data_IF_666570526387
#
_entry.id   IF_666570526387
#
_cell.length_a   1.000
_cell.length_b   1.000
_cell.length_c   1.000
_cell.angle_alpha   90.00
_cell.angle_beta   90.00
_cell.angle_gamma   90.00
#
_symmetry.space_group_name_H-M   'P 1'
#
loop_
_entity.id
_entity.type
_entity.pdbx_description
1 polymer ?
#
# COMPACT_ATOMS: atom_id res chain seq x y z
N UNK A 1 48.01 38.31 -0.93
CA UNK A 1 47.61 39.36 -0.42
C UNK A 1 46.53 38.84 0.87
N UNK A 2 46.53 39.84 1.96
CA UNK A 2 45.97 38.93 2.90
C UNK A 2 44.67 40.20 3.31
N UNK A 3 43.65 39.85 3.65
CA UNK A 3 42.82 40.12 4.62
C UNK A 3 41.59 39.58 5.03
N UNK A 4 41.76 39.06 6.54
CA UNK A 4 41.22 39.14 7.35
C UNK A 4 39.54 39.63 7.78
N UNK A 5 39.35 38.45 8.79
CA UNK A 5 37.31 38.80 9.26
C UNK A 5 37.35 39.72 10.11
N UNK A 6 35.95 40.39 10.71
CA UNK A 6 36.02 40.36 12.05
C UNK A 6 34.59 39.42 12.33
N UNK A 7 34.80 38.68 13.61
CA UNK A 7 33.85 38.40 14.32
C UNK A 7 32.98 39.64 14.62
N UNK A 8 32.09 39.34 15.77
CA UNK A 8 30.99 39.88 15.79
C UNK A 8 29.57 38.88 16.79
N UNK A 9 30.22 39.51 18.22
CA UNK A 9 29.35 38.54 19.10
C UNK A 9 27.67 38.67 19.45
N UNK A 10 27.53 37.18 20.05
CA UNK A 10 26.78 37.49 21.06
C UNK A 10 25.65 38.63 21.68
N UNK A 11 23.93 37.84 21.39
CA UNK A 11 22.98 38.28 22.47
C UNK A 11 22.42 37.07 22.72
N UNK A 12 22.69 36.25 23.98
CA UNK A 12 21.76 35.52 24.65
C UNK A 12 20.48 35.91 24.88
N UNK A 13 19.21 35.98 24.45
CA UNK A 13 18.06 36.41 25.50
C UNK A 13 17.29 34.71 26.24
N UNK A 14 17.92 34.86 27.53
CA UNK A 14 17.16 34.13 28.40
C UNK A 14 15.17 34.77 28.53
N UNK A 15 14.49 33.66 28.13
CA UNK A 15 13.04 34.26 28.53
C UNK A 15 12.81 33.44 29.64
N UNK A 16 12.15 34.32 31.27
CA UNK A 16 11.94 33.68 31.92
C UNK A 16 10.45 33.36 32.17
N UNK A 17 9.82 32.46 32.36
CA UNK A 17 8.30 32.20 32.30
C UNK A 17 8.27 32.60 33.52
N UNK A 18 7.24 33.78 33.28
CA UNK A 18 6.29 34.59 34.44
C UNK A 18 5.04 33.36 34.94
N UNK A 19 4.83 33.20 36.03
CA UNK A 19 3.97 32.50 36.45
C UNK A 19 2.33 33.65 36.51
N UNK A 20 1.31 33.43 36.41
CA UNK A 20 0.09 34.01 36.50
C UNK A 20 -0.30 33.28 37.85
N UNK A 21 -1.41 34.25 38.79
CA UNK A 21 -1.83 33.55 40.02
C UNK A 21 -3.47 33.14 39.55
N UNK A 22 -3.86 32.05 40.47
CA UNK A 22 -5.15 31.48 40.03
C UNK A 22 -6.14 32.26 40.95
N UNK A 23 -7.24 32.71 40.40
CA UNK A 23 -8.24 33.27 40.94
C UNK A 23 -8.68 32.04 42.01
N UNK A 24 -9.30 33.04 43.42
CA UNK A 24 -10.05 32.58 44.33
C UNK A 24 -11.48 32.29 44.49
N UNK A 25 -12.26 31.26 44.88
CA UNK A 25 -13.27 30.90 45.11
C UNK A 25 -13.68 32.06 45.88
N UNK A 26 -15.37 32.36 45.91
CA UNK A 26 -16.20 33.43 46.88
C UNK A 26 -16.85 32.30 47.54
N UNK A 27 -16.71 32.27 49.55
CA UNK A 27 -17.31 31.99 50.53
C UNK A 27 -19.04 32.28 49.94
N UNK A 28 -19.86 31.15 50.45
CA UNK A 28 -21.40 31.45 51.10
C UNK A 28 -21.06 32.25 52.40
N UNK A 29 -22.69 33.06 52.24
CA UNK A 29 -23.06 32.93 54.01
C UNK A 29 -24.72 32.65 53.82
N UNK A 30 -25.02 31.78 55.02
CA UNK A 30 -26.05 31.32 55.23
C UNK A 30 -27.16 32.42 55.67
N UNK A 31 -28.78 31.94 55.64
CA UNK A 31 -29.34 32.37 56.62
C UNK A 31 -30.86 33.47 55.82
N UNK A 32 -31.69 32.51 55.37
CA UNK A 32 -33.06 32.20 56.04
C UNK A 32 -34.27 32.90 55.68
N UNK A 33 -34.81 32.16 55.74
CA UNK A 33 -36.79 32.13 55.91
C UNK A 33 -37.54 31.41 55.00
N UNK A 34 -38.40 30.99 55.53
CA UNK A 34 -39.78 29.95 54.95
C UNK A 34 -40.75 31.11 54.45
N UNK A 35 -41.12 31.09 53.36
CA UNK A 35 -42.14 31.10 52.69
C UNK A 35 -42.90 30.34 52.08
N UNK A 36 -44.25 29.40 52.38
CA UNK A 36 -45.24 28.35 51.55
C UNK A 36 -45.91 29.32 51.00
N UNK A 37 -46.00 28.83 49.86
CA UNK A 37 -47.35 29.02 48.76
C UNK A 37 -47.31 27.88 48.36
N UNK A 38 -48.48 27.43 48.19
CA UNK A 38 -49.08 26.28 47.40
C UNK A 38 -49.94 26.94 46.07
N UNK A 39 -49.32 26.57 45.31
CA UNK A 39 -50.52 26.35 43.87
C UNK A 39 -49.90 25.29 42.95
N UNK A 40 -50.65 24.48 42.40
CA UNK A 40 -50.89 23.84 40.68
C UNK A 40 -50.56 23.27 40.28
N UNK A 41 -50.90 21.83 40.44
CA UNK A 41 -50.07 20.83 39.43
C UNK A 41 -50.50 21.16 37.91
N UNK A 42 -49.49 20.62 37.01
CA UNK A 42 -49.80 20.52 35.81
C UNK A 42 -48.67 19.95 35.18
N UNK A 43 -48.47 18.58 35.18
CA UNK A 43 -47.85 17.34 34.85
C UNK A 43 -47.72 17.35 33.54
N UNK A 44 -47.16 18.14 32.64
CA UNK A 44 -46.79 17.97 31.00
C UNK A 44 -45.51 17.11 31.13
N UNK A 45 -45.59 15.96 30.75
CA UNK A 45 -44.40 15.24 30.67
C UNK A 45 -44.01 14.78 29.11
N UNK A 46 -43.08 16.27 28.70
CA UNK A 46 -42.73 15.86 27.34
C UNK A 46 -41.62 14.59 27.83
N UNK A 47 -42.13 13.46 26.86
CA UNK A 47 -41.62 12.31 26.36
C UNK A 47 -40.52 12.73 25.23
N UNK A 48 -39.22 12.82 26.13
CA UNK A 48 -38.13 13.26 25.03
C UNK A 48 -37.87 11.65 24.27
N UNK A 49 -38.57 11.75 23.41
CA UNK A 49 -38.21 10.87 22.39
C UNK A 49 -36.50 10.82 22.03
N UNK A 50 -35.20 9.63 22.81
CA UNK A 50 -34.21 9.47 22.25
C UNK A 50 -33.72 10.21 20.86
N UNK A 51 -32.79 10.48 21.14
CA UNK A 51 -32.53 10.85 19.70
C UNK A 51 -32.26 9.50 18.56
N UNK A 52 -32.47 9.34 17.54
CA UNK A 52 -32.32 8.32 16.88
C UNK A 52 -30.95 7.45 16.75
N UNK A 53 -30.70 6.33 17.25
CA UNK A 53 -29.44 5.99 17.24
C UNK A 53 -29.05 6.14 15.85
N UNK A 54 -28.24 6.85 15.75
CA UNK A 54 -27.40 6.20 14.17
C UNK A 54 -26.82 4.93 14.30
N UNK A 55 -26.76 4.23 14.12
CA UNK A 55 -26.68 2.49 14.25
C UNK A 55 -25.06 3.19 13.42
N UNK A 56 -24.05 2.64 14.29
CA UNK A 56 -22.64 2.64 13.89
C UNK A 56 -23.09 1.59 13.01
N UNK A 57 -22.53 1.71 11.61
CA UNK A 57 -22.16 0.66 11.22
C UNK A 57 -21.38 -0.42 11.44
N UNK A 58 -21.41 -1.25 11.61
CA UNK A 58 -20.90 -2.64 11.73
C UNK A 58 -19.54 -3.09 10.96
N UNK A 59 -18.97 -1.82 11.31
CA UNK A 59 -17.68 -2.22 10.06
C UNK A 59 -16.81 -3.39 10.55
N UNK A 60 -17.26 -4.06 11.73
CA UNK A 60 -16.32 -5.39 12.27
C UNK A 60 -16.46 -6.68 11.65
N UNK A 61 -17.86 -6.74 11.56
CA UNK A 61 -18.51 -7.95 10.12
C UNK A 61 -17.78 -8.21 8.48
N UNK A 62 -17.65 -6.95 7.76
CA UNK A 62 -16.72 -7.14 6.58
C UNK A 62 -15.39 -7.46 6.45
N UNK A 63 -15.01 -8.65 5.75
CA UNK A 63 -13.83 -8.58 5.53
C UNK A 63 -13.20 -8.00 4.09
N UNK A 64 -12.67 -7.43 4.24
CA UNK A 64 -11.78 -6.73 3.26
C UNK A 64 -10.35 -7.47 2.45
N UNK A 65 -10.38 -6.82 1.22
CA UNK A 65 -8.80 -7.80 0.76
C UNK A 65 -8.63 -6.90 -0.03
N UNK A 66 -7.56 -6.52 -0.41
CA UNK A 66 -6.48 -5.84 -1.41
C UNK A 66 -7.03 -6.38 -2.70
N UNK A 67 -7.23 -5.66 -3.55
CA UNK A 67 -7.58 -6.25 -5.46
C UNK A 67 -6.60 -5.62 -6.47
N UNK A 68 -6.17 -4.42 -5.79
CA UNK A 68 -5.05 -3.72 -6.49
C UNK A 68 -4.27 -2.95 -5.81
N UNK A 69 -2.89 -2.58 -5.87
CA UNK A 69 -2.26 -1.33 -5.13
C UNK A 69 -1.13 -0.84 -5.89
N UNK A 70 -0.07 0.16 -5.60
CA UNK A 70 0.36 0.97 -6.13
C UNK A 70 1.38 1.69 -5.23
N UNK A 71 2.68 1.16 -5.07
CA UNK A 71 3.48 1.74 -3.90
C UNK A 71 3.61 3.59 -4.66
N UNK A 72 3.72 4.27 -3.52
CA UNK A 72 3.87 5.44 -3.83
C UNK A 72 5.69 5.65 -4.39
N UNK A 73 6.29 6.73 -4.89
CA UNK A 73 7.69 6.71 -5.08
C UNK A 73 7.63 7.68 -5.32
N UNK A 74 7.17 9.07 -4.62
CA UNK A 74 7.64 10.22 -4.64
C UNK A 74 8.34 10.86 -3.89
N UNK A 75 8.37 12.25 -3.02
CA UNK A 75 8.00 12.94 -4.04
C UNK A 75 9.17 13.25 -5.06
N UNK A 76 8.44 13.81 -6.30
CA UNK A 76 9.81 14.29 -7.60
C UNK A 76 10.03 15.64 -7.32
N UNK A 77 10.98 16.05 -7.67
CA UNK A 77 11.25 17.49 -7.77
C UNK A 77 10.45 18.36 -8.29
N UNK A 78 9.67 19.28 -8.01
CA UNK A 78 9.11 20.95 -7.76
C UNK A 78 9.06 20.70 -9.90
N UNK A 79 10.16 21.19 -10.83
CA UNK A 79 10.46 20.72 -11.79
C UNK A 79 9.67 19.71 -12.93
N UNK A 80 9.76 18.41 -12.07
CA UNK A 80 9.40 17.41 -12.14
C UNK A 80 7.81 16.80 -12.31
N UNK A 81 7.29 17.27 -10.82
CA UNK A 81 5.97 17.42 -10.92
C UNK A 81 5.18 17.67 -11.76
N UNK A 82 4.17 17.07 -12.16
CA UNK A 82 2.69 16.74 -12.81
C UNK A 82 1.49 17.78 -11.95
N UNK A 83 1.10 18.52 -12.67
CA UNK A 83 0.35 19.59 -12.06
C UNK A 83 -1.12 19.21 -12.50
N UNK A 84 -2.38 19.15 -11.89
CA UNK A 84 -3.51 18.97 -12.61
C UNK A 84 -4.17 20.42 -11.76
N UNK A 85 -4.92 21.44 -12.34
CA UNK A 85 -5.93 22.28 -12.13
C UNK A 85 -7.06 22.73 -12.56
N UNK A 86 -8.04 22.75 -11.73
CA UNK A 86 -9.30 22.10 -11.41
C UNK A 86 -10.00 20.66 -12.81
N UNK A 87 -9.05 20.12 -12.44
CA UNK A 87 -9.14 18.73 -13.46
C UNK A 87 -9.64 16.95 -12.87
N UNK A 88 -10.51 16.44 -13.30
CA UNK A 88 -10.69 15.65 -13.16
C UNK A 88 -9.73 14.44 -13.63
N UNK A 89 -8.63 13.64 -12.65
CA UNK A 89 -7.87 12.40 -12.90
C UNK A 89 -8.93 11.14 -13.41
N UNK A 90 -8.82 10.22 -14.10
CA UNK A 90 -9.31 8.76 -14.28
C UNK A 90 -8.40 7.87 -14.41
N UNK A 91 -8.66 7.11 -12.86
CA UNK A 91 -7.16 6.37 -13.02
C UNK A 91 -7.83 5.10 -13.26
N UNK A 92 -6.90 4.03 -14.64
CA UNK A 92 -7.82 2.82 -14.36
C UNK A 92 -6.52 1.59 -13.47
N UNK A 93 -7.00 1.13 -13.41
CA UNK A 93 -6.52 -0.14 -12.28
C UNK A 93 -7.41 -1.80 -12.53
N UNK A 94 -6.38 -1.78 -12.51
CA UNK A 94 -6.77 -3.82 -12.80
C UNK A 94 -6.96 -4.55 -11.74
N UNK A 95 -8.24 -5.35 -11.82
CA UNK A 95 -8.59 -6.04 -10.23
C UNK A 95 -8.01 -7.53 -10.40
N UNK A 96 -7.53 -8.10 -9.18
CA UNK A 96 -6.81 -9.27 -9.11
C UNK A 96 -7.81 -10.56 -8.69
N UNK A 97 -8.89 -9.57 -7.56
CA UNK A 97 -10.03 -10.86 -6.95
C UNK A 97 -11.18 -9.79 -7.32
N UNK A 98 -12.35 -10.45 -7.43
CA UNK A 98 -13.49 -9.83 -7.20
C UNK A 98 -13.94 -9.58 -5.80
N UNK A 99 -15.22 -8.74 -6.15
CA UNK A 99 -16.11 -8.66 -5.04
C UNK A 99 -16.83 -7.80 -5.19
N UNK A 100 -18.50 -7.67 -3.97
CA UNK A 100 -19.76 -6.90 -4.06
C UNK A 100 -19.65 -5.56 -3.48
N UNK A 101 -18.98 -5.09 -2.58
CA UNK A 101 -18.50 -3.76 -2.47
C UNK A 101 -17.02 -3.84 -2.62
N UNK A 102 -16.77 -2.13 -2.61
CA UNK A 102 -15.37 -1.83 -3.39
C UNK A 102 -15.28 -0.41 -2.12
N UNK A 103 -13.63 -0.32 -1.88
CA UNK A 103 -13.39 1.06 -1.21
C UNK A 103 -12.02 1.48 -1.87
N UNK A 104 -11.41 2.60 -1.72
CA UNK A 104 -10.10 3.12 -1.96
C UNK A 104 -9.39 3.69 -0.90
N UNK A 105 -8.03 3.39 -1.15
CA UNK A 105 -7.39 4.72 -0.32
C UNK A 105 -6.66 5.16 -1.41
N UNK A 106 -6.67 6.77 -0.83
CA UNK A 106 -5.73 7.81 -0.81
C UNK A 106 -4.43 8.41 -0.13
N UNK A 107 -3.78 9.14 -0.45
CA UNK A 107 -2.46 8.80 -0.01
C UNK A 107 -1.93 10.51 -0.41
N UNK A 108 -1.30 11.07 0.71
CA UNK A 108 -0.76 12.20 0.63
C UNK A 108 0.12 12.56 1.66
N UNK A 109 0.75 11.18 1.71
CA UNK A 109 1.79 10.72 2.81
C UNK A 109 3.09 11.39 2.28
N UNK A 110 3.53 12.21 0.83
CA UNK A 110 4.54 12.93 0.50
C UNK A 110 4.17 14.03 0.38
N UNK A 111 2.97 14.70 0.35
CA UNK A 111 2.95 15.85 0.65
C UNK A 111 3.13 16.71 1.49
N UNK A 112 3.31 18.20 1.18
CA UNK A 112 3.58 18.77 2.04
C UNK A 112 2.36 20.24 2.14
N UNK A 113 1.72 20.00 1.36
CA UNK A 113 0.56 21.31 1.73
C UNK A 113 -0.90 20.14 2.05
N UNK A 114 -2.08 20.58 2.46
CA UNK A 114 -3.32 19.92 2.44
C UNK A 114 -3.92 19.96 0.89
N UNK A 115 -4.01 18.21 0.37
CA UNK A 115 -4.81 18.16 -0.66
C UNK A 115 -6.28 17.86 -0.69
N UNK A 116 -6.95 18.53 -1.50
CA UNK A 116 -8.36 18.63 -1.59
C UNK A 116 -8.47 17.53 -2.83
N UNK A 117 -9.79 16.85 -2.63
CA UNK A 117 -10.41 16.16 -3.45
C UNK A 117 -11.64 16.41 -3.34
N UNK A 118 -12.07 17.13 -4.37
CA UNK A 118 -13.80 17.52 -4.33
C UNK A 118 -14.76 16.79 -4.62
N UNK A 119 -14.56 15.58 -5.85
CA UNK A 119 -15.39 14.54 -5.44
C UNK A 119 -14.63 13.28 -5.85
N UNK A 120 -15.08 12.48 -5.43
CA UNK A 120 -14.66 11.07 -6.32
C UNK A 120 -15.46 9.84 -6.52
N UNK A 121 -15.05 8.99 -7.33
CA UNK A 121 -16.16 7.91 -8.13
C UNK A 121 -15.42 7.02 -8.48
N UNK A 122 -16.01 5.87 -8.64
CA UNK A 122 -15.88 4.92 -9.23
C UNK A 122 -16.75 3.52 -10.03
N UNK A 123 -16.25 2.92 -10.93
CA UNK A 123 -16.85 2.60 -12.07
C UNK A 123 -16.26 1.04 -12.75
N UNK A 124 -16.81 0.02 -13.18
CA UNK A 124 -16.59 -0.70 -14.23
C UNK A 124 -15.60 0.12 -15.72
N UNK A 125 -14.43 -0.10 -16.08
CA UNK A 125 -14.17 0.59 -16.98
C UNK A 125 -14.51 0.07 -18.16
N UNK A 126 -15.10 0.77 -19.30
CA UNK A 126 -15.70 0.01 -20.53
C UNK A 126 -14.27 -0.11 -21.74
N UNK A 127 -13.86 0.93 -22.18
CA UNK A 127 -12.67 1.26 -22.88
C UNK A 127 -11.99 2.52 -22.85
N UNK A 128 -10.91 2.46 -22.89
CA UNK A 128 -10.13 3.98 -22.88
C UNK A 128 -10.49 4.69 -21.94
N UNK A 129 -11.07 5.78 -21.93
CA UNK A 129 -11.74 6.54 -20.39
C UNK A 129 -12.92 6.50 -20.39
N UNK A 130 -13.67 5.59 -20.84
CA UNK A 130 -15.00 5.39 -20.74
C UNK A 130 -15.59 4.07 -19.46
N UNK A 131 -16.55 4.30 -19.04
CA UNK A 131 -17.13 3.39 -17.98
C UNK A 131 -18.31 2.84 -18.53
N UNK A 132 -18.99 1.90 -17.89
CA UNK A 132 -19.76 1.00 -18.14
C UNK A 132 -21.04 1.65 -17.84
N UNK A 133 -21.95 1.74 -18.52
CA UNK A 133 -23.28 2.40 -18.27
C UNK A 133 -23.95 1.94 -16.87
N UNK A 134 -24.17 2.80 -15.47
CA UNK A 134 -25.00 2.24 -14.37
C UNK A 134 -24.17 1.47 -13.37
N UNK A 135 -22.69 1.55 -13.77
CA UNK A 135 -21.88 1.01 -12.66
C UNK A 135 -21.53 2.35 -11.69
N UNK A 136 -21.22 3.34 -11.91
CA UNK A 136 -20.95 4.56 -11.64
C UNK A 136 -21.10 4.61 -10.18
N UNK A 137 -20.65 4.84 -9.23
CA UNK A 137 -20.59 5.16 -7.64
C UNK A 137 -19.87 6.22 -7.22
N UNK A 138 -20.65 7.45 -6.79
CA UNK A 138 -20.14 8.48 -5.71
C UNK A 138 -19.12 7.84 -4.34
N UNK A 139 -17.81 7.71 -4.17
CA UNK A 139 -17.47 7.42 -3.38
C UNK A 139 -17.60 8.74 -2.39
N UNK A 140 -17.86 8.27 -0.62
CA UNK A 140 -17.64 9.21 0.25
C UNK A 140 -16.48 9.17 1.08
N UNK A 141 -16.10 9.73 1.84
CA UNK A 141 -15.23 9.84 3.23
C UNK A 141 -15.62 10.33 4.68
N UNK A 142 -16.38 9.29 5.45
CA UNK A 142 -16.86 9.81 6.89
C UNK A 142 -18.34 10.49 6.49
N UNK A 143 -18.98 10.32 5.32
CA UNK A 143 -20.26 10.39 4.73
C UNK A 143 -20.47 11.46 4.04
N UNK A 144 -19.13 12.39 3.52
CA UNK A 144 -19.01 13.48 2.85
C UNK A 144 -18.16 13.60 1.38
N UNK A 145 -18.71 13.89 0.53
CA UNK A 145 -18.26 13.74 -0.93
C UNK A 145 -16.77 14.11 -1.58
N UNK A 146 -16.67 15.42 -0.05
CA UNK A 146 -15.15 15.97 -0.37
C UNK A 146 -14.63 15.27 0.66
N UNK A 147 -12.86 15.58 0.77
CA UNK A 147 -12.28 15.17 1.78
C UNK A 147 -10.83 16.12 1.43
N UNK A 148 -10.23 16.50 2.27
CA UNK A 148 -9.21 16.84 2.63
C UNK A 148 -7.92 16.35 3.38
N UNK A 149 -7.52 15.66 2.65
CA UNK A 149 -6.30 14.47 3.57
C UNK A 149 -4.99 15.80 3.51
N UNK A 150 -4.51 15.69 4.92
CA UNK A 150 -3.63 16.59 5.81
C UNK A 150 -2.31 16.32 4.99
N UNK A 151 -1.34 17.04 5.18
CA UNK A 151 0.13 16.59 5.12
C UNK A 151 0.85 15.17 5.43
N UNK A 152 1.23 14.58 5.04
CA UNK A 152 1.72 13.07 5.33
C UNK A 152 0.70 11.73 5.89
N UNK A 153 -0.80 12.70 5.45
CA UNK A 153 -1.96 11.37 6.01
C UNK A 153 -2.50 10.81 4.74
N UNK A 154 -2.85 8.70 4.73
CA UNK A 154 -3.62 8.62 3.89
C UNK A 154 -5.23 8.90 4.26
N UNK A 155 -5.74 8.40 3.40
CA UNK A 155 -7.46 8.16 3.46
C UNK A 155 -8.42 7.33 2.65
N UNK A 156 -9.21 6.87 3.67
CA UNK A 156 -10.27 5.42 3.05
C UNK A 156 -11.08 5.91 2.60
N UNK A 157 -11.44 5.85 1.61
CA UNK A 157 -13.22 6.01 1.45
C UNK A 157 -14.22 4.96 2.17
N UNK A 158 -15.73 5.78 2.00
CA UNK A 158 -16.27 4.87 2.57
C UNK A 158 -16.69 3.62 1.37
N UNK A 159 -17.10 2.23 2.21
CA UNK A 159 -17.24 1.18 0.75
C UNK A 159 -19.05 1.88 0.51
N UNK A 160 -18.29 1.26 -0.82
CA UNK A 160 -19.57 1.23 -2.04
C UNK A 160 -20.23 -0.08 -2.53
N UNK A 161 -21.73 -0.46 -2.92
CA UNK A 161 -22.24 -1.25 -3.31
C UNK A 161 -21.53 -1.18 -4.89
N UNK A 162 -20.79 -2.34 -5.33
CA UNK A 162 -20.27 -2.61 -6.84
C UNK A 162 -19.77 -3.90 -6.63
N UNK A 163 -20.54 -4.64 -8.21
CA UNK A 163 -20.44 -6.04 -8.03
C UNK A 163 -18.88 -5.70 -9.14
N UNK A 164 -17.93 -6.42 -8.49
CA UNK A 164 -16.71 -6.01 -9.32
C UNK A 164 -16.15 -7.52 -10.05
N UNK A 165 -16.25 -7.76 -10.74
CA UNK A 165 -15.56 -9.18 -11.44
C UNK A 165 -13.80 -8.97 -10.73
N UNK A 166 -13.60 -10.28 -10.89
CA UNK A 166 -12.06 -10.95 -10.83
C UNK A 166 -11.72 -10.31 -12.04
N UNK A 167 -10.20 -9.72 -12.18
CA UNK A 167 -9.60 -9.45 -13.56
C UNK A 167 -9.96 -8.62 -14.89
N UNK A 168 -10.52 -7.79 -13.82
CA UNK A 168 -11.33 -6.39 -14.55
C UNK A 168 -10.83 -4.89 -14.44
N UNK A 169 -10.97 -4.00 -15.33
CA UNK A 169 -10.85 -2.80 -14.61
C UNK A 169 -11.93 -1.97 -14.06
N UNK A 170 -11.15 -1.36 -13.39
CA UNK A 170 -11.90 -0.22 -12.77
C UNK A 170 -11.51 1.07 -12.96
N UNK A 171 -12.60 2.14 -13.47
CA UNK A 171 -12.23 3.60 -13.75
C UNK A 171 -11.88 4.20 -11.81
N UNK A 172 -11.43 4.67 -11.85
CA UNK A 172 -11.39 5.30 -10.22
C UNK A 172 -11.22 7.06 -10.77
N UNK A 173 -12.18 7.73 -10.67
CA UNK A 173 -12.27 9.03 -11.18
C UNK A 173 -11.59 10.15 -9.84
N UNK A 174 -10.95 11.10 -9.75
CA UNK A 174 -10.63 12.12 -8.90
C UNK A 174 -11.15 13.54 -9.40
N UNK A 175 -11.91 14.09 -8.62
CA UNK A 175 -11.68 15.77 -8.78
C UNK A 175 -10.38 16.63 -7.91
N UNK A 176 -9.77 17.36 -8.91
CA UNK A 176 -9.10 18.19 -8.02
C UNK A 176 -9.07 19.21 -8.21
N UNK A 177 -9.62 20.42 -7.18
CA UNK A 177 -9.98 21.37 -7.34
C UNK A 177 -8.55 21.97 -7.28
N UNK A 178 -8.98 23.82 -8.15
CA UNK A 178 -7.55 24.07 -7.69
C UNK A 178 -6.11 23.76 -8.50
N UNK A 179 -4.97 24.66 -8.12
CA UNK A 179 -3.66 23.79 -8.71
C UNK A 179 -3.10 22.85 -7.81
N UNK A 180 -2.82 21.39 -8.49
CA UNK A 180 -2.74 20.24 -7.14
C UNK A 180 -1.35 19.64 -8.15
N UNK A 181 -0.30 19.68 -7.12
CA UNK A 181 0.69 19.11 -7.79
C UNK A 181 1.17 17.35 -7.12
N UNK A 182 1.04 16.63 -8.20
CA UNK A 182 1.00 15.28 -7.89
C UNK A 182 2.58 14.81 -6.81
N UNK A 183 2.76 15.10 -5.66
CA UNK A 183 3.53 14.79 -4.93
C UNK A 183 3.58 13.09 -4.63
N UNK A 184 2.76 13.00 -3.90
CA UNK A 184 2.60 11.13 -3.66
C UNK A 184 2.25 10.73 -4.99
N UNK A 185 2.13 9.98 -5.83
CA UNK A 185 2.98 9.40 -7.10
C UNK A 185 3.24 8.37 -7.22
N UNK A 186 2.67 7.19 -7.75
CA UNK A 186 3.28 5.59 -8.42
C UNK A 186 3.85 6.37 -10.28
N UNK A 187 4.80 6.23 -10.28
CA UNK A 187 5.60 6.74 -11.43
C UNK A 187 5.64 5.84 -12.75
N UNK A 188 5.24 4.48 -12.88
CA UNK A 188 5.63 4.13 -13.88
C UNK A 188 4.46 2.60 -13.93
N UNK A 189 3.08 3.34 -13.93
CA UNK A 189 1.95 2.72 -14.12
C UNK A 189 1.85 1.57 -15.16
N UNK A 190 2.53 1.78 -16.31
CA UNK A 190 2.25 0.75 -17.41
C UNK A 190 0.82 0.76 -17.70
N UNK A 191 0.10 1.70 -17.36
CA UNK A 191 -1.51 1.83 -17.46
C UNK A 191 -1.73 3.33 -18.08
N UNK A 192 -2.21 3.17 -19.12
CA UNK A 192 -3.06 4.88 -19.60
C UNK A 192 -3.74 5.31 -18.41
N UNK A 193 -3.45 6.28 -18.31
CA UNK A 193 -4.99 7.14 -17.24
C UNK A 193 -5.10 8.75 -18.03
N UNK A 194 -6.11 9.07 -17.32
CA UNK A 194 -6.55 10.00 -18.64
C UNK A 194 -7.08 11.69 -17.35
N UNK A 195 -6.57 12.65 -18.25
CA UNK A 195 -6.82 14.18 -17.53
C UNK A 195 -7.97 15.08 -18.35
N UNK A 196 -8.53 15.18 -17.59
CA UNK A 196 -9.94 16.16 -17.80
C UNK A 196 -9.62 17.38 -18.71
N UNK A 197 -10.40 18.07 -19.31
CA UNK A 197 -10.55 19.24 -19.62
C UNK A 197 -10.99 20.26 -17.77
N UNK A 198 -10.51 21.43 -17.99
CA UNK A 198 -11.16 21.84 -16.73
C UNK A 198 -12.40 21.35 -16.14
N UNK A 199 -12.35 20.83 -14.61
CA UNK A 199 -13.73 20.81 -14.52
C UNK A 199 -14.45 19.24 -13.67
N UNK A 200 -15.18 19.45 -12.86
CA UNK A 200 -15.72 18.18 -12.42
C UNK A 200 -16.25 17.03 -13.11
N UNK A 201 -15.95 16.35 -13.83
CA UNK A 201 -16.32 14.77 -14.86
C UNK A 201 -16.31 13.45 -13.95
N UNK A 202 -16.39 13.48 -12.79
CA UNK A 202 -15.96 12.09 -12.12
C UNK A 202 -17.20 11.27 -12.71
N UNK A 203 -18.52 11.49 -12.29
CA UNK A 203 -19.02 10.98 -12.81
C UNK A 203 -19.31 10.85 -13.99
N UNK A 204 -19.08 10.79 -15.57
CA UNK A 204 -19.17 11.08 -16.54
C UNK A 204 -19.09 9.95 -17.17
N UNK A 205 -19.44 9.52 -18.13
CA UNK A 205 -19.75 7.98 -18.89
C UNK A 205 -18.50 7.97 -19.54
N UNK A 206 -18.37 9.35 -20.26
CA UNK A 206 -16.89 9.37 -21.29
C UNK A 206 -16.43 10.80 -20.81
N UNK A 207 -15.29 10.65 -20.46
CA UNK A 207 -14.71 11.56 -19.69
C UNK A 207 -13.89 12.39 -20.92
N UNK A 208 -13.91 14.37 -20.94
CA UNK A 208 -13.89 15.41 -21.55
C UNK A 208 -11.91 14.79 -21.64
N UNK A 209 -11.65 14.09 -22.43
CA UNK A 209 -9.91 13.62 -22.36
C UNK A 209 -8.86 14.89 -23.17
N UNK A 210 -8.13 15.50 -22.14
CA UNK A 210 -7.39 16.80 -22.37
C UNK A 210 -6.07 16.17 -22.46
N UNK A 211 -5.78 15.22 -21.88
CA UNK A 211 -3.65 14.26 -21.71
C UNK A 211 -3.95 13.33 -21.46
N UNK A 212 -3.17 12.10 -21.56
CA UNK A 212 -2.74 10.99 -21.04
C UNK A 212 -1.80 10.80 -19.71
N UNK A 213 -1.56 10.30 -18.86
CA UNK A 213 -0.65 9.66 -18.27
C UNK A 213 -0.25 8.53 -17.76
N UNK A 214 0.97 8.13 -17.61
CA UNK A 214 1.49 6.85 -17.79
C UNK A 214 1.67 6.45 -16.00
N UNK A 215 0.73 7.31 -15.01
CA UNK A 215 1.17 7.25 -13.43
C UNK A 215 0.15 6.73 -12.75
N UNK A 216 0.34 6.88 -11.43
CA UNK A 216 -0.89 6.87 -10.43
C UNK A 216 -1.11 7.99 -9.25
N UNK A 217 -1.03 9.44 -9.10
CA UNK A 217 -1.01 10.24 -8.15
C UNK A 217 -2.68 9.54 -7.44
N UNK A 218 -1.79 10.05 -6.28
CA UNK A 218 -2.61 10.01 -4.83
C UNK A 218 -3.38 8.18 -4.42
N UNK A 219 -3.79 7.36 -5.84
CA UNK A 219 -4.48 6.40 -5.35
C UNK A 219 -3.80 5.13 -5.35
N UNK A 220 -3.48 4.64 -4.02
CA UNK A 220 -2.21 3.96 -3.67
C UNK A 220 -2.93 2.47 -3.61
N UNK A 221 -4.46 2.38 -3.34
CA UNK A 221 -5.24 0.79 -3.10
C UNK A 221 -6.83 1.01 -3.21
N UNK A 222 -7.29 -0.48 -3.92
CA UNK A 222 -8.25 -0.78 -4.12
C UNK A 222 -8.23 -2.12 -3.42
N UNK A 223 -9.66 -2.03 -2.08
CA UNK A 223 -10.16 -3.21 -1.63
C UNK A 223 -11.56 -3.82 -1.82
N UNK A 224 -11.87 -4.58 -2.22
CA UNK A 224 -12.69 -5.09 -2.02
C UNK A 224 -13.79 -5.86 -1.03
N UNK A 225 -14.57 -6.81 -0.80
CA UNK A 225 -15.25 -7.34 0.40
C UNK A 225 -15.07 -8.80 0.01
N UNK A 226 -14.57 -9.72 0.78
CA UNK A 226 -14.62 -10.98 0.34
C UNK A 226 -14.28 -12.11 1.71
N UNK A 227 -14.39 -13.03 1.42
CA UNK A 227 -13.76 -14.37 2.40
C UNK A 227 -12.37 -14.85 1.96
N UNK A 228 -11.52 -14.40 1.39
CA UNK A 228 -10.05 -14.10 0.72
C UNK A 228 -9.37 -13.35 1.38
N UNK A 229 -7.65 -13.85 0.88
CA UNK A 229 -6.89 -13.48 1.37
C UNK A 229 -5.97 -12.14 0.83
N UNK A 230 -4.86 -11.63 0.66
CA UNK A 230 -3.69 -10.49 -0.28
C UNK A 230 -2.60 -11.49 -0.53
N UNK A 231 -2.29 -11.48 -1.27
CA UNK A 231 -0.44 -11.94 -1.52
C UNK A 231 -0.11 -10.46 -1.92
N UNK A 232 0.73 -9.64 -1.15
CA UNK A 232 1.47 -8.45 -1.43
C UNK A 232 2.95 -8.98 -2.06
N UNK A 233 3.06 -8.31 -3.45
CA UNK A 233 3.84 -9.17 -4.40
C UNK A 233 4.90 -7.29 -4.29
N UNK A 234 6.08 -7.33 -3.21
CA UNK A 234 7.07 -6.59 -3.08
C UNK A 234 8.16 -6.69 -3.59
N UNK A 235 8.68 -5.58 -4.44
CA UNK A 235 9.84 -5.16 -4.87
C UNK A 235 10.31 -4.28 -5.12
N UNK A 236 11.23 -4.05 -6.76
CA UNK A 236 11.59 -3.21 -7.54
C UNK A 236 10.72 -3.10 -9.02
N UNK A 237 11.35 -2.87 -10.05
CA UNK A 237 11.21 -2.53 -11.54
C UNK A 237 10.51 -3.75 -11.89
N UNK A 238 11.31 -4.94 -11.83
CA UNK A 238 10.57 -6.06 -12.46
C UNK A 238 9.43 -6.63 -11.30
N UNK A 239 9.14 -6.10 -10.34
CA UNK A 239 8.13 -6.26 -10.05
C UNK A 239 6.88 -5.60 -10.27
N UNK A 240 7.39 -3.84 -10.28
CA UNK A 240 6.25 -2.98 -10.96
C UNK A 240 5.98 -3.17 -12.32
N UNK A 241 6.61 -4.03 -13.13
CA UNK A 241 6.57 -4.36 -14.30
C UNK A 241 7.04 -3.43 -15.65
N UNK A 242 8.18 -2.97 -15.30
CA UNK A 242 9.01 -2.02 -16.37
C UNK A 242 9.23 -2.74 -17.28
N UNK A 243 9.08 -2.13 -18.67
CA UNK A 243 9.72 -2.70 -20.35
C UNK A 243 7.61 -4.18 -20.28
N UNK A 244 7.12 -4.27 -19.53
CA UNK A 244 5.75 -4.60 -19.84
C UNK A 244 5.19 -3.94 -20.77
N UNK A 245 4.20 -4.39 -21.99
CA UNK A 245 3.45 -3.78 -22.85
C UNK A 245 2.19 -2.94 -21.85
N UNK A 246 2.22 -1.42 -22.22
CA UNK A 246 1.30 -0.68 -21.44
C UNK A 246 -0.20 -1.46 -21.87
N UNK A 247 -1.10 -1.18 -20.74
CA UNK A 247 -2.74 -1.43 -20.91
C UNK A 247 -2.80 -2.96 -21.05
N UNK A 248 -1.86 -3.82 -21.05
CA UNK A 248 -2.04 -5.33 -20.74
C UNK A 248 -1.69 -6.09 -19.78
N UNK A 249 -1.44 -5.02 -19.10
CA UNK A 249 -1.61 -6.05 -17.69
C UNK A 249 -0.58 -7.48 -17.56
N UNK A 250 0.32 -7.42 -18.29
CA UNK A 250 1.47 -9.00 -18.24
C UNK A 250 2.64 -8.54 -17.72
N UNK A 251 2.56 -7.72 -16.41
CA UNK A 251 3.55 -7.54 -15.17
C UNK A 251 3.57 -9.16 -14.76
N UNK A 252 4.34 -10.28 -13.84
CA UNK A 252 4.65 -11.17 -13.52
C UNK A 252 3.44 -11.33 -12.02
N UNK A 253 3.16 -10.01 -11.43
CA UNK A 253 1.83 -10.28 -10.33
C UNK A 253 0.34 -10.46 -11.09
N UNK A 254 0.58 -9.85 -12.42
CA UNK A 254 -0.81 -9.98 -13.04
C UNK A 254 -1.06 -11.36 -13.35
N UNK A 255 -0.22 -11.77 -13.76
CA UNK A 255 0.36 -13.78 -14.29
C UNK A 255 -0.23 -14.49 -13.32
N UNK A 256 0.08 -14.22 -11.90
CA UNK A 256 -0.37 -15.16 -10.77
C UNK A 256 -1.61 -14.68 -10.29
N UNK A 257 -1.95 -13.47 -10.76
CA UNK A 257 -3.73 -13.04 -10.44
C UNK A 257 -4.31 -13.86 -11.30
N UNK A 258 -3.78 -14.23 -12.75
CA UNK A 258 -4.31 -15.07 -13.34
C UNK A 258 -4.76 -16.41 -13.27
N UNK A 259 -3.47 -17.10 -13.07
CA UNK A 259 -3.01 -18.29 -12.47
C UNK A 259 -4.26 -18.63 -11.34
N UNK A 260 -4.32 -17.96 -10.35
CA UNK A 260 -5.08 -18.14 -9.02
C UNK A 260 -6.37 -17.67 -9.54
N UNK A 261 -6.94 -17.92 -10.27
CA UNK A 261 -8.29 -17.43 -10.95
C UNK A 261 -8.51 -18.50 -11.52
N UNK A 262 -7.83 -19.00 -12.60
CA UNK A 262 -8.45 -20.10 -13.39
C UNK A 262 -7.97 -21.70 -12.70
N UNK A 263 -7.15 -21.51 -12.18
CA UNK A 263 -6.49 -22.96 -11.42
C UNK A 263 -7.51 -23.27 -10.47
N UNK A 264 -8.24 -24.59 -10.39
CA UNK A 264 -9.17 -25.35 -9.16
C UNK A 264 -7.91 -26.14 -8.72
N UNK A 265 -7.39 -25.47 -7.02
CA UNK A 265 -7.34 -26.66 -6.66
C UNK A 265 -7.98 -28.03 -6.35
N UNK A 266 -7.88 -29.15 -6.84
CA UNK A 266 -8.48 -30.30 -6.30
C UNK A 266 -8.81 -30.99 -4.84
N UNK A 267 -8.24 -30.42 -4.31
CA UNK A 267 -8.19 -30.02 -2.79
C UNK A 267 -8.81 -29.28 -2.24
N UNK A 268 -9.61 -28.28 -2.75
CA UNK A 268 -10.83 -27.60 -2.61
C UNK A 268 -9.98 -25.70 -2.03
N UNK A 269 -8.50 -26.08 -2.30
CA UNK A 269 -8.04 -24.82 -1.86
C UNK A 269 -8.71 -23.24 -2.30
N UNK A 270 -7.39 -22.58 -1.39
CA UNK A 270 -8.05 -21.12 -1.77
C UNK A 270 -7.37 -19.99 -3.24
N UNK A 271 -7.53 -21.01 -4.34
CA UNK A 271 -7.25 -20.11 -5.10
C UNK A 271 -7.75 -19.02 -5.85
N UNK A 272 -8.79 -19.09 -5.68
CA UNK A 272 -9.88 -18.09 -6.05
C UNK A 272 -10.29 -17.13 -5.17
N UNK A 273 -9.26 -17.44 -3.84
CA UNK A 273 -10.01 -16.33 -2.75
C UNK A 273 -8.98 -15.37 -2.21
N UNK A 274 -7.59 -15.15 -2.99
CA UNK A 274 -6.63 -14.80 -3.01
C UNK A 274 -6.20 -13.55 -4.17
N UNK A 275 -6.19 -12.21 -3.54
CA UNK A 275 -5.95 -11.22 -4.05
C UNK A 275 -4.46 -11.32 -4.50
N UNK A 276 -3.86 -10.60 -5.33
CA UNK A 276 -2.38 -10.52 -5.64
C UNK A 276 -2.81 -8.47 -5.57
N UNK A 277 -1.14 -8.08 -4.68
CA UNK A 277 -1.38 -6.52 -4.24
C UNK A 277 0.25 -6.13 -5.23
N UNK A 278 0.44 -5.52 -6.12
CA UNK A 278 1.82 -5.09 -6.39
C UNK A 278 2.16 -3.90 -5.70
N UNK A 279 3.24 -4.23 -4.88
CA UNK A 279 3.93 -3.42 -4.39
C UNK A 279 5.37 -2.89 -4.84
N UNK A 280 5.76 -3.27 -6.14
CA UNK A 280 6.92 -3.45 -7.00
C UNK A 280 7.15 -1.75 -7.08
N UNK A 281 8.09 -1.30 -7.33
CA UNK A 281 8.19 0.61 -7.15
C UNK A 281 9.49 0.36 -7.86
N UNK A 282 10.20 1.15 -9.66
CA UNK A 282 10.80 0.91 -10.18
C UNK A 282 12.34 1.76 -9.35
N UNK A 283 13.11 1.25 -9.73
CA UNK A 283 14.25 1.60 -8.81
C UNK A 283 14.25 1.54 -7.51
N UNK A 284 13.75 0.95 -6.62
CA UNK A 284 13.74 0.34 -5.31
C UNK A 284 14.74 -0.21 -4.74
N UNK A 285 14.75 -0.04 -3.35
CA UNK A 285 15.92 -1.00 -2.66
C UNK A 285 15.62 -0.91 -1.15
N UNK A 286 16.55 -2.15 -1.28
CA UNK A 286 16.25 -2.69 -0.29
C UNK A 286 16.73 -2.11 1.61
N UNK A 287 18.04 -1.45 1.38
CA UNK A 287 18.69 -0.82 2.10
C UNK A 287 18.85 1.08 2.38
N UNK A 288 18.64 1.25 1.43
CA UNK A 288 18.71 2.67 1.18
C UNK A 288 17.73 3.85 0.05
N UNK A 289 17.32 5.13 0.59
CA UNK A 289 16.31 5.47 -0.12
C UNK A 289 16.92 5.70 -1.29
N UNK A 290 16.67 6.38 -2.41
CA UNK A 290 17.49 7.00 -3.26
C UNK A 290 17.28 8.51 -2.94
N UNK A 291 18.24 9.20 -4.36
CA UNK A 291 18.55 10.78 -4.46
C UNK A 291 16.99 11.35 -3.98
N UNK A 292 16.97 12.45 -3.52
CA UNK A 292 15.69 13.07 -3.64
C UNK A 292 15.16 13.82 -4.86
N UNK A 293 14.02 13.70 -4.84
CA UNK A 293 12.65 13.98 -6.32
C UNK A 293 13.25 12.50 -6.81
N UNK A 294 13.67 11.97 -6.66
CA UNK A 294 13.36 10.20 -7.10
C UNK A 294 12.35 9.33 -7.06
N UNK A 295 11.68 9.09 -8.28
CA UNK A 295 10.24 8.12 -7.92
C UNK A 295 10.93 6.60 -7.44
N UNK A 296 11.91 6.33 -7.56
CA UNK A 296 12.17 5.17 -6.96
C UNK A 296 11.92 4.62 -5.23
N UNK A 297 10.88 5.57 -5.10
CA UNK A 297 10.46 5.26 -2.99
C UNK A 297 11.40 5.56 -2.45
N UNK A 298 10.58 5.16 -1.28
CA UNK A 298 11.28 5.10 0.10
C UNK A 298 12.05 3.16 -0.47
N UNK A 299 13.12 3.04 0.65
CA UNK A 299 13.08 1.85 0.91
C UNK A 299 12.38 0.50 1.40
N UNK A 300 12.84 -0.44 1.28
CA UNK A 300 11.57 -1.57 1.96
C UNK A 300 11.59 -1.84 3.10
N UNK A 301 12.58 -1.22 3.84
CA UNK A 301 13.01 -0.99 5.34
C UNK A 301 12.08 0.35 5.90
N UNK A 302 11.87 1.28 5.20
CA UNK A 302 11.28 2.50 5.82
C UNK A 302 9.31 2.15 5.15
N UNK A 303 9.37 1.99 4.06
CA UNK A 303 7.95 1.70 3.74
C UNK A 303 7.11 0.30 3.68
N UNK A 304 7.66 -0.55 4.47
CA UNK A 304 7.38 -2.25 4.77
C UNK A 304 5.56 -1.60 5.71
N UNK A 305 5.36 -0.98 6.20
CA UNK A 305 4.00 -0.89 7.46
C UNK A 305 3.23 -0.46 6.40
N UNK A 306 3.27 0.47 5.30
CA UNK A 306 2.96 1.45 4.70
C UNK A 306 1.98 0.42 3.73
N UNK A 307 3.10 -0.06 2.67
CA UNK A 307 2.74 -1.14 1.63
C UNK A 307 2.54 -2.48 1.60
N UNK A 308 3.23 -3.24 3.25
CA UNK A 308 2.71 -4.72 3.22
C UNK A 308 1.63 -4.49 4.29
N UNK A 309 2.02 -3.97 5.27
CA UNK A 309 1.07 -4.02 6.59
C UNK A 309 -0.17 -3.72 6.60
N UNK A 310 -0.35 -2.47 6.13
CA UNK A 310 -1.53 -1.60 5.98
C UNK A 310 -2.73 -2.29 4.69
N UNK A 311 -1.73 -3.40 3.55
CA UNK A 311 -2.63 -3.32 2.58
C UNK A 311 -3.62 -4.48 3.12
N UNK A 312 -5.45 -4.79 2.94
CA UNK A 312 -5.93 -4.84 3.58
C UNK A 312 -6.53 -7.25 3.25
N UNK A 313 -6.13 -7.47 3.89
CA UNK A 313 -6.25 -8.95 4.18
C UNK A 313 -5.26 -9.25 3.75
N UNK A 314 -3.77 -8.70 3.78
CA UNK A 314 -2.47 -9.75 3.53
C UNK A 314 -2.56 -10.97 4.53
N UNK A 315 -1.93 -11.68 4.34
CA UNK A 315 -1.07 -12.76 4.66
C UNK A 315 0.00 -13.38 3.91
N UNK A 316 0.20 -13.04 2.86
CA UNK A 316 1.74 -13.38 1.87
C UNK A 316 2.38 -12.44 1.67
N UNK A 317 3.16 -12.53 1.42
CA UNK A 317 4.14 -11.61 0.96
C UNK A 317 5.18 -12.33 -0.14
N UNK A 318 5.90 -12.03 -1.37
CA UNK A 318 6.60 -12.82 -2.23
C UNK A 318 7.79 -11.14 -2.28
N UNK A 319 9.14 -11.75 -1.88
CA UNK A 319 9.76 -10.48 -1.49
C UNK A 319 11.01 -10.77 -2.46
N UNK A 320 10.92 -9.46 -3.35
CA UNK A 320 12.41 -9.11 -4.95
C UNK A 320 13.03 -8.14 -4.86
N UNK A 321 14.24 -7.75 -4.16
CA UNK A 321 14.82 -6.95 -4.05
C UNK A 321 16.00 -6.84 -4.29
N UNK A 322 16.68 -6.01 -4.51
CA UNK A 322 18.54 -6.09 -4.09
C UNK A 322 18.98 -5.63 -5.69
N UNK A 323 18.68 -5.63 -6.23
CA UNK A 323 19.26 -5.84 -7.52
C UNK A 323 19.86 -4.75 -7.88
N UNK A 324 18.95 -3.48 -7.53
CA UNK A 324 19.45 -1.51 -7.89
C UNK A 324 20.11 -1.54 -6.35
N UNK A 325 20.13 -2.14 -5.00
CA UNK A 325 21.70 -1.59 -3.70
C UNK A 325 22.89 -2.66 -4.62
N UNK A 326 22.83 -3.72 -5.65
CA UNK A 326 24.06 -4.12 -5.78
C UNK A 326 24.27 -3.31 -7.38
N UNK A 327 23.57 -3.00 -8.19
CA UNK A 327 23.42 -1.95 -9.19
C UNK A 327 24.62 -0.87 -8.84
N UNK A 328 23.55 -0.13 -8.01
CA UNK A 328 23.74 0.87 -7.13
C UNK A 328 25.21 1.25 -6.33
N UNK A 329 25.68 0.27 -6.07
CA UNK A 329 26.92 -0.21 -5.20
C UNK A 329 28.36 0.46 -5.88
N UNK A 330 28.92 1.13 -4.95
CA UNK A 330 30.23 1.64 -5.23
C UNK A 330 31.72 1.60 -4.21
N UNK A 331 33.03 1.72 -4.65
CA UNK A 331 33.88 1.82 -3.89
C UNK A 331 33.61 3.02 -2.60
N UNK A 332 32.43 3.61 -2.87
CA UNK A 332 32.52 4.77 -1.88
C UNK A 332 31.35 4.22 -1.16
N UNK A 333 30.51 3.19 -1.58
CA UNK A 333 29.27 2.80 -0.61
C UNK A 333 29.34 1.77 -1.27
N UNK A 334 30.18 0.69 -0.57
CA UNK A 334 30.09 -1.02 -0.75
C UNK A 334 28.89 -1.21 -0.74
N UNK A 335 28.43 -2.33 -0.86
CA UNK A 335 26.83 -3.49 -0.86
C UNK A 335 27.51 -5.03 -0.93
N UNK A 336 27.38 -5.31 0.68
CA UNK A 336 27.44 -6.57 0.41
C UNK A 336 26.71 -7.41 0.09
N UNK A 337 26.51 -9.20 0.11
CA UNK A 337 25.44 -9.93 0.11
C UNK A 337 25.30 -10.18 1.78
N UNK A 338 25.99 -9.92 2.89
CA UNK A 338 25.69 -9.74 3.72
C UNK A 338 24.75 -8.38 4.32
N UNK A 339 25.42 -7.51 4.20
CA UNK A 339 24.02 -6.08 4.15
C UNK A 339 22.82 -6.88 3.59
N UNK A 340 22.97 -7.07 2.34
CA UNK A 340 21.29 -7.64 1.88
C UNK A 340 20.76 -8.52 2.84
N UNK A 341 21.29 -9.50 3.24
CA UNK A 341 20.47 -10.99 3.90
C UNK A 341 20.52 -10.10 5.17
N UNK A 342 21.44 -9.21 6.03
CA UNK A 342 20.37 -8.55 7.17
C UNK A 342 19.28 -7.59 7.17
N UNK A 343 19.07 -7.07 6.00
CA UNK A 343 17.85 -6.13 5.47
C UNK A 343 16.98 -7.34 5.59
N UNK A 344 17.49 -8.26 4.77
CA UNK A 344 16.08 -9.40 4.29
C UNK A 344 15.79 -9.59 5.91
N UNK A 345 16.36 -10.58 6.53
CA UNK A 345 16.20 -10.97 7.82
C UNK A 345 14.78 -9.81 8.68
N UNK A 346 15.67 -8.30 8.66
CA UNK A 346 14.38 -7.50 9.26
C UNK A 346 12.97 -7.49 8.80
N UNK A 347 13.26 -7.65 7.16
CA UNK A 347 11.99 -7.60 6.52
C UNK A 347 11.24 -9.17 7.28
N UNK A 348 11.49 -9.90 7.31
CA UNK A 348 10.81 -11.25 7.26
C UNK A 348 10.71 -10.86 8.66
N UNK A 349 11.38 -10.76 9.42
CA UNK A 349 10.82 -10.74 11.11
C UNK A 349 9.95 -9.61 11.48
N UNK A 350 9.90 -9.34 10.83
CA UNK A 350 8.66 -7.77 10.98
C UNK A 350 6.91 -8.53 10.08
N UNK A 351 7.42 -9.20 9.04
CA UNK A 351 6.00 -9.82 8.59
C UNK A 351 5.67 -10.98 9.65
N UNK A 352 6.49 -11.91 10.08
CA UNK A 352 6.61 -13.17 11.15
C UNK A 352 5.55 -12.67 11.87
N UNK A 353 5.82 -11.30 12.88
CA UNK A 353 5.49 -10.72 14.02
C UNK A 353 3.98 -10.28 13.74
N UNK A 354 3.58 -10.11 12.30
CA UNK A 354 2.01 -9.97 12.12
C UNK A 354 1.76 -10.68 11.26
N UNK A 355 2.18 -12.27 11.71
CA UNK A 355 1.32 -13.66 11.69
C UNK A 355 1.34 -13.73 9.20
N UNK A 356 2.70 -13.26 8.75
CA UNK A 356 2.35 -12.78 7.33
C UNK A 356 3.36 -13.72 7.27
N UNK A 357 3.20 -14.76 6.01
CA UNK A 357 4.12 -15.58 5.38
C UNK A 357 4.83 -14.99 4.43
N UNK A 358 6.44 -15.20 4.15
CA UNK A 358 7.39 -14.79 3.02
C UNK A 358 8.55 -15.14 2.86
N UNK A 359 7.74 -15.55 1.11
CA UNK A 359 8.56 -15.81 -0.03
C UNK A 359 9.59 -15.40 -0.58
N UNK A 360 10.47 -16.11 -0.18
CA UNK A 360 11.84 -15.36 -1.17
C UNK A 360 12.31 -15.58 -2.34
N UNK A 361 12.29 -14.44 -3.08
CA UNK A 361 12.57 -14.65 -4.75
C UNK A 361 13.64 -14.54 -4.94
N UNK A 362 14.14 -15.51 -6.18
CA UNK A 362 15.61 -15.03 -6.54
C UNK A 362 15.88 -14.08 -7.33
N UNK A 363 16.83 -12.86 -7.38
CA UNK A 363 17.55 -12.21 -7.88
C UNK A 363 17.57 -12.16 -9.63
N UNK A 364 16.56 -11.95 -10.51
CA UNK A 364 17.19 -12.12 -12.20
C UNK A 364 18.66 -12.08 -12.50
N UNK A 365 18.82 -12.54 -13.66
CA UNK A 365 20.32 -11.77 -14.23
C UNK A 365 19.92 -10.70 -14.66
N UNK A 366 21.61 -10.30 -14.98
CA UNK A 366 21.43 -9.08 -15.08
C UNK A 366 23.07 -8.52 -15.90
N UNK A 367 23.79 -9.82 -16.35
CA UNK A 367 24.97 -9.69 -17.02
C UNK A 367 24.39 -8.72 -18.63
N UNK A 368 25.05 -7.40 -18.79
CA UNK A 368 25.06 -6.88 -19.67
C UNK A 368 24.14 -5.27 -19.43
N UNK A 369 23.47 -5.46 -18.06
CA UNK A 369 23.17 -4.07 -17.94
C UNK A 369 23.69 -3.34 -17.34
N UNK A 370 23.46 -1.82 -17.87
CA UNK A 370 24.36 -0.52 -17.59
C UNK A 370 25.58 -0.55 -16.61
N UNK A 371 24.75 -1.15 -15.49
CA UNK A 371 25.41 -1.11 -14.07
C UNK A 371 26.32 -2.35 -13.50
N UNK A 372 26.05 -3.60 -14.35
CA UNK A 372 26.38 -4.81 -14.30
C UNK A 372 28.34 -4.81 -13.83
N UNK A 373 29.07 -5.69 -13.15
CA UNK A 373 30.10 -5.35 -13.29
C UNK A 373 30.48 -7.41 -12.75
N UNK A 374 31.37 -7.81 -12.84
CA UNK A 374 31.70 -9.25 -12.31
C UNK A 374 31.50 -9.11 -10.66
N UNK A 375 31.99 -8.71 -10.05
CA UNK A 375 32.03 -8.22 -8.70
C UNK A 375 30.46 -8.16 -7.67
N UNK A 376 29.52 -7.46 -8.94
CA UNK A 376 28.51 -7.20 -8.45
C UNK A 376 27.36 -8.50 -8.98
N UNK A 377 28.16 -9.09 -9.86
CA UNK A 377 27.61 -10.47 -10.28
C UNK A 377 27.66 -11.63 -8.79
N UNK A 378 28.91 -11.39 -8.54
CA UNK A 378 29.12 -12.88 -6.99
C UNK A 378 28.51 -12.32 -6.17
N UNK A 379 28.19 -11.11 -5.72
CA UNK A 379 27.30 -10.52 -4.72
C UNK A 379 25.61 -11.02 -5.16
N UNK A 380 25.41 -11.24 -6.07
CA UNK A 380 23.97 -11.65 -6.56
C UNK A 380 23.96 -13.01 -6.75
N UNK A 381 25.12 -14.03 -7.15
CA UNK A 381 25.22 -15.60 -6.80
C UNK A 381 25.19 -15.20 -5.52
N UNK A 382 25.42 -14.73 -3.95
CA UNK A 382 25.81 -15.37 -3.07
C UNK A 382 24.29 -14.76 -2.04
N UNK A 383 23.67 -13.65 -2.05
CA UNK A 383 22.37 -13.51 -1.97
C UNK A 383 21.60 -14.86 -2.73
N UNK A 384 21.33 -14.98 -3.75
CA UNK A 384 20.53 -15.70 -4.42
C UNK A 384 21.00 -17.33 -4.06
N UNK A 385 22.22 -17.91 -3.82
CA UNK A 385 22.43 -19.09 -2.64
C UNK A 385 21.40 -18.97 -1.73
N UNK A 386 21.67 -17.97 -0.96
CA UNK A 386 21.09 -17.89 0.26
C UNK A 386 19.92 -18.03 0.63
N UNK A 387 18.74 -17.10 -0.56
CA UNK A 387 17.26 -17.51 -0.88
C UNK A 387 16.99 -18.87 -1.07
N UNK A 388 18.38 -19.78 -2.11
CA UNK A 388 17.43 -21.01 -2.05
C UNK A 388 17.67 -21.97 -0.79
N UNK A 389 18.60 -21.28 0.07
CA UNK A 389 18.87 -22.25 1.16
C UNK A 389 17.63 -22.69 1.79
N UNK A 390 16.45 -21.49 1.59
CA UNK A 390 15.16 -21.77 2.02
C UNK A 390 15.05 -21.61 3.78
N UNK A 391 16.48 -20.85 4.42
CA UNK A 391 16.18 -21.82 6.09
C UNK A 391 15.23 -20.55 6.90
N UNK A 392 15.19 -19.41 6.14
CA UNK A 392 14.50 -18.17 6.45
C UNK A 392 13.69 -17.54 5.91
N UNK A 393 13.25 -17.89 4.57
CA UNK A 393 12.05 -17.67 4.35
C UNK A 393 11.13 -18.65 4.54
N UNK A 394 9.47 -18.57 4.39
CA UNK A 394 8.43 -19.55 4.41
C UNK A 394 8.49 -20.43 3.01
N UNK A 395 9.29 -20.10 1.88
CA UNK A 395 9.28 -21.00 0.33
C UNK A 395 10.24 -19.91 -0.08
N UNK A 396 10.57 -20.36 -1.39
CA UNK A 396 11.51 -19.78 -2.79
C UNK A 396 10.56 -19.72 -3.66
N UNK A 397 11.08 -18.76 -4.55
CA UNK A 397 10.33 -18.87 -5.93
C UNK A 397 11.84 -18.66 -6.65
N UNK A 398 12.13 -19.53 -7.01
CA UNK A 398 13.21 -19.25 -7.95
C UNK A 398 13.28 -18.64 -9.62
N UNK A 399 13.21 -17.20 -9.89
CA UNK A 399 12.87 -16.37 -10.47
C UNK A 399 14.53 -16.27 -11.42
N UNK A 400 15.57 -16.54 -10.82
CA UNK A 400 16.72 -16.73 -11.88
C UNK A 400 17.00 -17.33 -12.60
N UNK A 401 16.34 -19.18 -12.15
CA UNK A 401 16.42 -20.11 -12.64
C UNK A 401 15.41 -20.03 -13.65
N UNK A 402 14.25 -20.09 -13.88
CA UNK A 402 13.12 -19.67 -14.76
C UNK A 402 13.75 -18.84 -16.26
N UNK A 403 14.65 -17.41 -15.71
CA UNK A 403 14.56 -16.50 -16.28
C UNK A 403 15.74 -15.94 -17.05
N UNK A 404 16.90 -17.41 -16.36
CA UNK A 404 18.28 -17.05 -17.22
C UNK A 404 18.74 -18.24 -18.86
N UNK A 405 19.90 -17.51 -19.43
CA UNK A 405 20.01 -18.36 -20.27
C UNK A 405 21.12 -19.62 -19.71
N UNK A 406 20.40 -20.93 -19.88
CA UNK A 406 21.00 -22.19 -19.49
C UNK A 406 22.77 -22.23 -19.85
N UNK A 407 23.26 -21.86 -21.18
CA UNK A 407 24.33 -21.64 -21.55
C UNK A 407 25.42 -20.58 -20.78
N UNK A 408 24.70 -19.21 -19.93
CA UNK A 408 25.28 -18.08 -19.90
C UNK A 408 24.63 -17.51 -18.85
N UNK A 409 24.72 -18.62 -17.42
CA UNK A 409 23.20 -17.87 -16.52
C UNK A 409 23.60 -16.62 -15.45
N UNK A 410 24.60 -15.89 -16.12
CA UNK A 410 24.81 -14.61 -16.04
C UNK A 410 23.38 -13.15 -16.70
N UNK A 411 22.77 -14.22 -17.90
CA UNK A 411 22.19 -13.51 -18.79
C UNK A 411 21.03 -13.89 -19.11
N UNK A 412 20.18 -13.47 -19.11
CA UNK A 412 18.69 -13.67 -19.24
C UNK A 412 18.58 -14.41 -20.87
N UNK A 413 17.50 -15.10 -20.79
CA UNK A 413 17.59 -16.43 -22.06
C UNK A 413 16.82 -15.07 -22.88
N UNK A 414 17.98 -15.17 -23.97
CA UNK A 414 17.22 -14.10 -25.07
C UNK A 414 15.78 -13.77 -25.42
N UNK A 415 15.47 -14.60 -25.72
CA UNK A 415 13.88 -14.51 -25.65
C UNK A 415 12.65 -13.69 -24.51
N UNK A 416 13.38 -13.83 -23.51
CA UNK A 416 12.91 -12.92 -21.81
C UNK A 416 13.35 -11.97 -21.72
N UNK A 417 14.21 -11.45 -22.35
CA UNK A 417 15.47 -10.20 -22.34
C UNK A 417 14.52 -8.71 -22.85
N UNK A 418 14.24 -7.69 -22.55
CA UNK A 418 13.85 -6.74 -23.10
C UNK A 418 14.56 -6.08 -24.09
N UNK A 419 15.85 -6.25 -23.77
CA UNK A 419 17.08 -5.63 -24.74
C UNK A 419 17.55 -4.62 -23.83
N UNK A 420 17.45 -4.53 -22.38
CA UNK A 420 18.26 -3.71 -21.09
C UNK A 420 18.75 -4.71 -20.77
N UNK A 421 18.69 -5.96 -20.83
CA UNK A 421 19.27 -7.24 -20.06
C UNK A 421 19.14 -6.79 -18.74
N UNK A 422 18.10 -6.29 -18.28
CA UNK A 422 17.75 -6.18 -16.53
C UNK A 422 16.25 -6.43 -16.39
N UNK A 423 15.50 -6.06 -17.21
CA UNK A 423 14.04 -6.28 -16.87
C UNK A 423 13.64 -7.63 -18.60
N UNK A 424 12.56 -8.05 -17.70
CA UNK A 424 11.91 -9.28 -18.64
C UNK A 424 11.16 -8.52 -19.65
N UNK A 425 10.99 -8.77 -21.36
CA UNK A 425 9.80 -8.20 -22.25
C UNK A 425 8.28 -9.45 -21.56
N UNK A 426 7.28 -9.02 -22.23
CA UNK A 426 6.13 -9.69 -21.54
C UNK A 426 6.31 -11.57 -21.31
N UNK A 427 7.05 -11.89 -21.94
CA UNK A 427 7.16 -13.51 -22.37
C UNK A 427 7.78 -13.66 -20.79
N UNK A 428 9.07 -12.81 -20.48
CA UNK A 428 9.96 -12.97 -19.20
C UNK A 428 8.58 -13.04 -18.18
N UNK A 429 8.18 -12.07 -18.08
CA UNK A 429 6.68 -11.58 -17.27
C UNK A 429 5.91 -12.76 -17.05
N UNK A 430 5.35 -13.22 -18.08
CA UNK A 430 4.81 -14.99 -17.97
C UNK A 430 5.47 -15.89 -17.44
N UNK A 431 6.71 -16.37 -17.62
CA UNK A 431 7.25 -17.22 -17.42
C UNK A 431 7.62 -17.14 -15.78
N UNK A 432 7.82 -16.21 -15.52
CA UNK A 432 7.97 -15.38 -14.04
C UNK A 432 6.73 -16.16 -13.40
N UNK A 433 5.84 -15.18 -13.30
CA UNK A 433 4.23 -15.43 -13.01
C UNK A 433 3.47 -17.23 -13.07
N UNK A 434 4.06 -17.84 -14.34
CA UNK A 434 3.46 -18.90 -14.52
C UNK A 434 4.74 -20.12 -13.77
N UNK A 435 6.11 -19.35 -12.62
CA UNK A 435 6.95 -20.50 -12.02
C UNK A 435 6.09 -20.32 -10.71
N UNK A 436 5.29 -19.47 -10.30
CA UNK A 436 5.37 -19.02 -8.98
C UNK A 436 4.54 -20.60 -8.27
N UNK A 437 5.00 -21.12 -7.67
CA UNK A 437 4.44 -22.57 -6.85
C UNK A 437 3.16 -21.92 -6.18
N UNK A 438 2.02 -22.17 -6.57
CA UNK A 438 0.79 -22.19 -5.78
C UNK A 438 0.44 -22.63 -4.95
N UNK A 439 1.42 -23.76 -4.65
CA UNK A 439 1.56 -24.72 -2.97
C UNK A 439 1.24 -23.58 -1.97
N UNK A 440 2.69 -22.86 -2.47
CA UNK A 440 3.08 -21.60 -1.22
C UNK A 440 1.91 -20.85 -0.41
N UNK A 441 0.73 -20.89 -0.78
CA UNK A 441 -0.01 -20.15 -0.74
C UNK A 441 -1.34 -21.01 0.28
N UNK A 442 -0.90 -22.45 0.37
CA UNK A 442 -2.14 -23.80 1.01
C UNK A 442 -2.08 -23.83 2.52
N UNK A 443 -0.71 -23.67 3.38
CA UNK A 443 -0.24 -24.07 4.54
C UNK A 443 -1.04 -23.27 5.32
N UNK A 444 -1.22 -21.61 5.12
CA UNK A 444 -1.67 -21.37 6.39
C UNK A 444 -3.51 -20.97 6.49
N UNK A 445 -4.05 -21.80 5.56
CA UNK A 445 -5.50 -21.65 4.54
C UNK A 445 -6.64 -22.17 6.17
N UNK A 446 -5.97 -23.20 6.56
CA UNK A 446 -7.04 -23.73 7.13
C UNK A 446 -7.48 -23.73 9.04
N UNK A 447 -6.54 -22.71 9.62
CA UNK A 447 -6.60 -22.84 10.53
C UNK A 447 -7.14 -21.29 11.76
N UNK A 448 -7.08 -20.67 10.81
CA UNK A 448 -7.22 -18.84 11.02
C UNK A 448 -9.08 -18.88 10.38
N UNK A 449 -8.95 -19.22 9.18
CA UNK A 449 -10.56 -19.10 9.15
C UNK A 449 -11.37 -19.69 10.16
N UNK A 450 -11.35 -21.00 11.12
CA UNK A 450 -11.97 -21.14 11.82
C UNK A 450 -11.57 -20.36 13.24
N UNK A 451 -10.34 -19.52 13.68
CA UNK A 451 -10.18 -18.85 14.97
C UNK A 451 -11.11 -17.81 14.47
N UNK A 452 -11.43 -17.15 13.55
CA UNK A 452 -12.35 -15.75 13.67
C UNK A 452 -14.00 -15.75 13.66
N UNK A 453 -14.36 -17.20 13.87
CA UNK A 453 -16.18 -17.48 13.75
C UNK A 453 -15.80 -16.68 15.05
N UNK A 454 -17.19 -15.63 14.59
CA UNK A 454 -17.81 -15.35 15.79
C UNK A 454 -18.79 -16.15 16.62
N UNK A 455 -18.28 -16.81 18.09
CA UNK A 455 -19.02 -17.18 18.72
C UNK A 455 -18.78 -18.66 19.68
N UNK A 456 -17.02 -18.97 19.94
CA UNK A 456 -17.15 -20.06 19.83
C UNK A 456 -15.53 -19.99 21.11
N UNK A 457 -15.24 -18.60 22.23
CA UNK A 457 -14.82 -18.75 23.23
C UNK A 457 -15.85 -18.38 24.60
N UNK A 458 -16.61 -19.19 24.75
CA UNK A 458 -17.17 -19.63 25.91
C UNK A 458 -16.58 -20.73 26.53
N UNK A 459 -15.78 -20.99 27.94
CA UNK A 459 -15.14 -21.80 28.05
C UNK A 459 -14.14 -22.62 28.39
N UNK A 460 -12.94 -21.54 28.49
CA UNK A 460 -11.88 -22.71 29.20
C UNK A 460 -11.34 -21.90 30.30
N UNK A 461 -11.82 -22.29 31.41
CA UNK A 461 -11.20 -22.77 33.19
C UNK A 461 -9.39 -22.38 32.72
N UNK A 462 -9.19 -21.18 33.28
CA UNK A 462 -7.82 -21.42 33.66
C UNK A 462 -7.50 -22.36 35.09
N UNK A 463 -6.57 -23.27 34.80
CA UNK A 463 -6.19 -24.13 35.90
C UNK A 463 -5.22 -22.81 36.98
N UNK A 464 -5.39 -22.68 38.09
CA UNK A 464 -5.43 -21.85 39.18
C UNK A 464 -3.80 -22.45 39.36
N UNK A 465 -3.27 -21.79 39.17
CA UNK A 465 -1.97 -21.62 39.69
C UNK A 465 -1.42 -21.13 41.36
N UNK A 466 -1.18 -22.34 41.91
CA UNK A 466 -0.67 -22.13 43.55
C UNK A 466 0.77 -22.18 43.69
N UNK A 467 0.91 -20.80 44.43
CA UNK A 467 2.11 -20.43 44.72
C UNK A 467 2.18 -20.63 46.31
N UNK A 468 3.32 -21.69 46.56
CA UNK A 468 3.79 -21.86 47.55
C UNK A 468 4.45 -20.55 48.44
N UNK A 469 3.95 -20.66 50.00
CA UNK A 469 3.90 -19.62 50.89
C UNK A 469 5.57 -19.93 51.36
N UNK A 470 5.78 -18.78 50.95
CA UNK A 470 7.47 -18.57 51.84
C UNK A 470 7.26 -18.69 52.83
N UNK A 471 7.72 -19.28 53.88
CA UNK A 471 8.22 -18.95 55.61
C UNK A 471 9.50 -18.22 55.48
N UNK A 472 9.53 -16.69 56.51
CA UNK A 472 10.80 -16.44 56.87
C UNK A 472 11.04 -17.02 58.05
N UNK A 473 12.08 -17.66 58.41
CA UNK A 473 12.50 -17.82 60.01
C UNK A 473 14.32 -16.93 59.44
#
# INVERSE_FOLDING_TARGET
>A
MKLSLPALLDAGRRYTMAWLPRPSRPRTPREGRRIVLLAGLGLATALALPPPFVHAQDWSAERWVGTWGAGPGGPPLPANTQTFTDQTVRLVVHTSIGGTRVRIRLSNEMGTTPLRIGAAHIALRASGADIVAGTDRPLTFGGNASVTLPPGAPALSDPVDLNVPALSDLAVSLYLPGTVGATTIHGTASQTNYVSLPGDFTGAASLPTQRTILSWPFLTEVDVTGNAAAIVALGDSITDGTRSTPDTNNRWPDWLARRLQTVRDPAGGLNNRLGVVNRGISGNRLLSNPAEGSLAGRSIQERFDRDVLATAGVRYMTLMIGINDIGNSSAANPVSANDLIAGYRQVIARAHAKGIAVYGATLTPFEGAGYYSAEKEVVRQAVNAWIRSGDEFDGVIDFDRVTRDPSHPGRFLPAYDSGDHLHPNDLGYQAMGNAVPLELFRSIGSSWLKADAPGQNAGSAVPGISMPAASYK
#
